data_IF_374461593263
#
_entry.id   IF_374461593263
#
_cell.length_a   1.000
_cell.length_b   1.000
_cell.length_c   1.000
_cell.angle_alpha   90.00
_cell.angle_beta   90.00
_cell.angle_gamma   90.00
#
_symmetry.space_group_name_H-M   'P 1'
#
loop_
_entity.id
_entity.type
_entity.pdbx_description
1 polymer ?
#
# COMPACT_ATOMS: atom_id res chain seq x y z
N UNK A 1 -7.51 3.89 -13.77
CA UNK A 1 -8.53 4.03 -12.49
C UNK A 1 -7.69 6.00 -12.93
N UNK A 2 -8.93 6.29 -12.16
CA UNK A 2 -8.95 7.89 -11.98
C UNK A 2 -8.79 8.46 -10.65
N UNK A 3 -8.00 9.40 -11.01
CA UNK A 3 -8.23 10.08 -9.06
C UNK A 3 -9.55 10.23 -8.64
N UNK A 4 -10.60 10.28 -9.03
CA UNK A 4 -12.06 10.63 -8.67
C UNK A 4 -12.37 8.71 -8.18
N UNK A 5 -11.81 8.04 -8.57
CA UNK A 5 -11.93 6.38 -8.01
C UNK A 5 -10.87 6.54 -6.90
N UNK A 6 -10.13 6.74 -7.13
CA UNK A 6 -8.82 6.72 -6.15
C UNK A 6 -9.70 7.21 -4.30
N UNK A 7 -10.42 9.07 -4.63
CA UNK A 7 -10.88 9.74 -3.94
C UNK A 7 -12.00 8.68 -3.47
N UNK A 8 -12.77 7.89 -3.87
CA UNK A 8 -13.96 7.15 -3.42
C UNK A 8 -13.50 5.94 -2.57
N UNK A 9 -12.42 5.11 -3.13
CA UNK A 9 -11.67 4.19 -2.45
C UNK A 9 -11.28 4.46 -0.97
N UNK A 10 -10.90 5.66 -1.18
CA UNK A 10 -10.34 6.10 0.50
C UNK A 10 -11.09 6.61 1.11
N UNK A 11 -12.31 7.10 0.97
CA UNK A 11 -13.24 7.22 1.78
C UNK A 11 -13.87 5.86 2.30
N UNK A 12 -13.95 4.81 1.08
CA UNK A 12 -14.92 3.60 1.63
C UNK A 12 -13.78 2.71 2.16
N UNK A 13 -12.20 2.92 2.59
CA UNK A 13 -11.70 1.80 3.75
C UNK A 13 -11.65 2.84 4.63
N UNK A 14 -11.45 3.97 4.57
CA UNK A 14 -12.03 4.95 6.17
C UNK A 14 -13.16 4.24 6.47
N UNK A 15 -14.24 4.51 5.89
CA UNK A 15 -15.75 3.77 6.82
C UNK A 15 -15.47 2.13 6.74
N UNK A 16 -14.80 1.49 6.17
CA UNK A 16 -14.96 -0.06 6.39
C UNK A 16 -13.55 0.14 8.07
N UNK A 17 -12.63 0.49 7.51
CA UNK A 17 -11.62 0.51 9.04
C UNK A 17 -12.14 1.66 10.11
N UNK A 18 -12.65 2.68 9.75
CA UNK A 18 -13.02 3.41 10.73
C UNK A 18 -14.18 3.17 11.66
N UNK A 19 -14.97 2.37 11.21
CA UNK A 19 -16.18 2.14 12.40
C UNK A 19 -16.10 0.93 13.69
N UNK A 20 -14.34 0.19 13.70
CA UNK A 20 -13.52 -0.14 14.56
C UNK A 20 -13.06 0.02 15.51
N UNK A 21 -12.75 1.88 15.72
CA UNK A 21 -12.35 2.57 17.26
C UNK A 21 -13.55 3.16 17.56
N UNK A 22 -13.96 2.70 18.45
CA UNK A 22 -14.37 2.90 19.83
C UNK A 22 -12.48 3.75 20.01
N UNK A 23 -13.14 5.39 21.08
CA UNK A 23 -11.93 6.00 21.21
C UNK A 23 -10.89 5.57 21.85
N UNK A 24 -9.54 5.09 21.11
CA UNK A 24 -8.61 4.87 21.66
C UNK A 24 -7.62 5.53 21.39
N UNK A 25 -6.56 6.72 21.49
CA UNK A 25 -5.77 7.31 21.34
C UNK A 25 -4.17 5.96 20.73
N UNK A 26 -4.51 5.98 19.90
CA UNK A 26 -2.63 5.12 19.37
C UNK A 26 -1.50 5.32 19.44
N UNK A 27 -1.14 4.98 20.50
CA UNK A 27 0.46 5.62 21.05
C UNK A 27 1.00 5.37 19.35
N UNK A 28 1.62 6.46 18.95
CA UNK A 28 2.72 6.39 17.84
C UNK A 28 4.11 5.54 18.28
N UNK A 29 3.48 4.56 18.02
CA UNK A 29 5.19 3.71 18.44
C UNK A 29 5.66 4.47 16.85
N UNK A 30 7.08 5.27 16.83
CA UNK A 30 7.60 5.36 15.96
C UNK A 30 8.27 4.42 15.34
N UNK A 31 7.94 3.61 14.52
CA UNK A 31 8.32 2.67 13.32
C UNK A 31 9.19 3.56 13.01
N UNK A 32 10.33 3.64 13.17
CA UNK A 32 11.58 3.89 12.82
C UNK A 32 11.56 2.84 11.29
N UNK A 33 11.08 2.89 10.24
CA UNK A 33 11.09 2.52 9.09
C UNK A 33 12.63 2.96 8.38
N UNK A 34 13.52 2.32 9.31
CA UNK A 34 15.33 2.51 9.18
C UNK A 34 15.73 3.12 8.32
N UNK A 35 15.88 4.63 7.57
CA UNK A 35 16.69 5.22 6.39
C UNK A 35 17.62 4.39 6.46
N UNK A 36 18.35 3.43 6.20
CA UNK A 36 19.11 2.99 5.69
C UNK A 36 19.47 3.35 4.79
N UNK A 37 19.97 4.07 3.92
CA UNK A 37 21.02 4.72 2.95
C UNK A 37 22.25 3.71 3.11
N UNK A 38 21.97 2.15 2.77
CA UNK A 38 23.26 1.31 2.98
C UNK A 38 23.07 1.47 1.37
N UNK A 39 24.37 1.76 0.67
CA UNK A 39 24.44 1.26 -0.73
C UNK A 39 25.07 -0.55 -0.37
N UNK A 40 24.14 -1.18 -0.30
CA UNK A 40 24.41 -2.45 -0.19
C UNK A 40 23.31 -3.23 -1.01
N UNK A 41 24.60 -3.89 -2.31
CA UNK A 41 24.23 -4.33 -3.60
C UNK A 41 23.24 -5.70 -3.49
N UNK A 42 21.91 -5.94 -2.71
CA UNK A 42 20.70 -6.29 -3.36
C UNK A 42 20.40 -6.37 -4.25
N UNK A 43 20.48 -7.44 -5.26
CA UNK A 43 19.53 -7.25 -6.66
C UNK A 43 18.21 -6.74 -6.53
N UNK A 44 18.26 -4.96 -6.30
CA UNK A 44 17.03 -4.24 -6.63
C UNK A 44 16.91 -4.41 -8.43
N UNK A 45 15.84 -5.49 -8.14
CA UNK A 45 14.80 -4.92 -9.30
C UNK A 45 14.44 -3.88 -8.93
N UNK A 46 14.51 -2.67 -9.20
CA UNK A 46 14.00 -1.02 -9.07
C UNK A 46 13.01 -0.96 -10.22
N UNK A 47 11.92 -1.88 -10.28
CA UNK A 47 10.90 -1.91 -10.61
C UNK A 47 10.05 -0.87 -10.61
N UNK A 48 9.99 0.03 -11.67
CA UNK A 48 8.98 1.55 -11.60
C UNK A 48 7.54 0.92 -10.79
N UNK A 49 6.68 2.07 -9.89
CA UNK A 49 5.11 1.76 -9.87
C UNK A 49 4.79 1.29 -10.75
N UNK A 50 5.04 1.67 -12.47
CA UNK A 50 3.63 1.40 -13.56
C UNK A 50 4.72 -0.06 -13.62
N UNK A 51 6.01 -0.77 -13.95
CA UNK A 51 6.19 -1.61 -14.27
C UNK A 51 5.76 -2.70 -13.27
N UNK A 52 5.73 -2.54 -11.81
CA UNK A 52 4.52 -3.94 -10.51
C UNK A 52 3.61 -3.41 -11.44
N UNK A 53 2.55 -2.57 -11.18
CA UNK A 53 1.58 -2.76 -11.80
C UNK A 53 1.20 -3.54 -12.96
N UNK A 54 1.83 -3.24 -13.96
CA UNK A 54 1.57 -4.02 -14.97
C UNK A 54 2.30 -5.52 -14.76
N UNK A 55 2.85 -6.01 -14.13
CA UNK A 55 3.18 -7.32 -13.57
C UNK A 55 2.07 -7.73 -12.58
N UNK A 56 1.78 -7.28 -11.67
CA UNK A 56 0.48 -7.03 -10.71
C UNK A 56 -0.90 -7.00 -11.69
N UNK A 57 -0.94 -6.77 -12.86
CA UNK A 57 -1.91 -6.52 -13.81
C UNK A 57 -2.01 -8.31 -14.18
N UNK A 58 -0.79 -8.39 -14.64
CA UNK A 58 -0.18 -10.02 -15.61
C UNK A 58 -0.60 -11.50 -14.58
N UNK A 59 0.14 -11.22 -13.57
CA UNK A 59 -0.13 -12.09 -12.09
C UNK A 59 -1.99 -12.02 -12.02
N UNK A 60 -2.62 -11.18 -11.72
CA UNK A 60 -4.43 -11.23 -11.60
C UNK A 60 -4.94 -11.82 -12.79
N UNK A 61 -4.15 -11.55 -13.81
CA UNK A 61 -4.88 -12.64 -14.81
C UNK A 61 -4.76 -14.38 -15.42
N UNK A 62 -3.37 -14.52 -14.45
CA UNK A 62 -2.49 -15.57 -15.01
C UNK A 62 -2.22 -16.64 -13.58
N UNK A 63 -2.34 -15.83 -12.33
CA UNK A 63 -2.07 -16.62 -11.40
C UNK A 63 -2.76 -16.71 -10.07
N UNK A 64 -2.65 -17.63 -9.23
CA UNK A 64 -3.56 -17.51 -8.24
C UNK A 64 -3.16 -16.50 -7.23
N UNK A 65 -4.51 -16.30 -6.21
CA UNK A 65 -4.56 -15.15 -5.19
C UNK A 65 -3.31 -15.37 -4.36
N UNK A 66 -2.83 -16.82 -3.86
CA UNK A 66 -1.93 -16.42 -2.81
C UNK A 66 -0.59 -15.83 -3.89
N UNK A 67 -0.25 -16.00 -5.07
CA UNK A 67 1.40 -15.80 -5.85
C UNK A 67 0.88 -14.28 -6.04
N UNK A 68 -0.59 -13.60 -6.31
CA UNK A 68 -0.89 -12.22 -6.34
C UNK A 68 -0.47 -11.74 -5.23
N UNK A 69 -1.04 -12.03 -4.21
CA UNK A 69 -0.78 -11.39 -2.77
C UNK A 69 0.81 -11.24 -2.42
N UNK A 70 1.58 -12.29 -3.04
CA UNK A 70 3.36 -12.38 -2.26
C UNK A 70 3.72 -11.16 -3.27
N UNK A 71 3.19 -11.55 -4.71
CA UNK A 71 4.07 -10.15 -5.15
C UNK A 71 3.49 -8.88 -4.79
N UNK A 72 2.10 -8.00 -4.01
CA UNK A 72 1.53 -7.43 -3.82
C UNK A 72 2.75 -6.63 -2.40
N UNK A 73 2.47 -8.10 -1.75
CA UNK A 73 3.61 -7.74 -0.71
C UNK A 73 4.98 -7.25 -0.64
N UNK A 74 5.38 -7.87 -2.20
CA UNK A 74 6.87 -7.45 -2.37
C UNK A 74 7.00 -6.18 -3.26
N UNK A 75 5.99 -6.01 -3.75
CA UNK A 75 5.56 -4.75 -4.45
C UNK A 75 5.87 -3.02 -3.37
N UNK A 76 5.33 -3.46 -2.21
CA UNK A 76 4.98 -2.08 -1.29
C UNK A 76 6.51 -2.46 -0.39
N UNK A 77 7.48 -3.57 0.23
CA UNK A 77 8.30 -3.64 0.21
C UNK A 77 9.53 -2.98 -0.14
N UNK A 78 9.88 -3.28 -1.80
CA UNK A 78 10.84 -2.75 -2.61
C UNK A 78 10.83 -1.47 -2.96
N UNK A 79 9.75 -0.74 -3.05
CA UNK A 79 9.71 0.64 -3.44
C UNK A 79 9.83 1.40 -2.18
N UNK A 80 10.67 2.56 -1.76
CA UNK A 80 11.03 3.63 -1.10
C UNK A 80 9.99 4.50 -1.17
N UNK A 81 8.72 4.89 -0.09
CA UNK A 81 7.55 5.45 0.38
C UNK A 81 7.76 6.80 -0.05
N UNK A 82 8.62 7.03 0.35
CA UNK A 82 9.03 8.90 0.13
C UNK A 82 9.38 9.32 -1.25
N UNK A 83 9.63 8.74 -1.93
CA UNK A 83 9.85 8.93 -3.12
C UNK A 83 8.97 8.68 -4.29
N UNK A 84 7.79 7.91 -3.55
CA UNK A 84 6.72 7.38 -4.51
C UNK A 84 5.22 7.57 -3.84
N UNK A 85 5.25 8.13 -2.86
CA UNK A 85 4.13 9.02 -1.91
C UNK A 85 3.18 9.64 -2.87
N UNK A 86 2.94 10.05 -3.83
CA UNK A 86 2.63 10.80 -4.59
C UNK A 86 2.36 10.58 -6.02
N UNK A 87 3.16 9.27 -6.44
CA UNK A 87 2.61 8.51 -7.77
C UNK A 87 1.42 7.83 -7.65
N UNK A 88 0.48 8.11 -8.88
CA UNK A 88 -0.22 7.30 -8.34
C UNK A 88 -0.97 5.88 -8.93
N UNK A 89 0.38 5.07 -9.23
CA UNK A 89 0.56 3.76 -9.58
C UNK A 89 0.77 2.99 -8.34
N UNK A 90 1.79 3.85 -7.49
CA UNK A 90 2.20 3.49 -6.79
C UNK A 90 0.66 3.28 -5.51
N UNK A 91 0.23 4.89 -5.12
CA UNK A 91 -0.90 4.50 -4.49
C UNK A 91 -2.00 3.34 -4.95
N UNK A 92 -2.25 3.03 -6.23
CA UNK A 92 -2.89 2.05 -6.46
C UNK A 92 -2.81 1.08 -6.26
N UNK A 93 -0.74 0.42 -6.31
CA UNK A 93 -0.74 -0.87 -5.10
C UNK A 93 -0.80 -1.15 -4.22
N UNK A 94 -0.82 0.16 -2.86
CA UNK A 94 -0.80 -0.35 -1.64
C UNK A 94 -2.70 -0.22 -1.05
N UNK A 95 -3.10 0.32 -2.20
CA UNK A 95 -5.16 0.45 -2.09
C UNK A 95 -5.03 -1.27 -2.72
N UNK A 96 -5.29 -1.74 -3.50
CA UNK A 96 -5.23 -3.22 -3.74
C UNK A 96 -4.88 -4.20 -3.03
N UNK A 97 -3.67 -3.77 -2.16
CA UNK A 97 -3.21 -4.57 -1.24
C UNK A 97 -3.99 -5.10 -0.26
N UNK A 98 -4.60 -3.75 0.79
CA UNK A 98 -5.37 -3.44 1.88
C UNK A 98 -6.86 -4.18 1.12
N UNK A 99 -7.45 -3.74 -0.29
CA UNK A 99 -8.59 -4.91 -0.72
C UNK A 99 -8.41 -6.18 -0.40
N UNK A 100 -7.47 -6.39 -0.86
CA UNK A 100 -7.14 -7.83 -1.00
C UNK A 100 -7.07 -8.62 0.45
N UNK A 101 -6.44 -7.73 1.22
CA UNK A 101 -5.92 -8.29 2.61
C UNK A 101 -7.46 -7.95 3.51
N UNK A 102 -8.53 -7.17 3.27
CA UNK A 102 -9.62 -6.99 3.87
C UNK A 102 -10.44 -8.50 4.09
N UNK A 103 -10.38 -9.06 2.54
CA UNK A 103 -11.20 -10.64 2.79
C UNK A 103 -10.56 -11.98 3.36
N UNK A 104 -8.90 -11.50 3.31
CA UNK A 104 -8.49 -12.72 3.77
C UNK A 104 -7.61 -12.46 5.11
N UNK A 105 -7.52 -11.20 5.89
CA UNK A 105 -6.66 -11.10 7.00
C UNK A 105 -7.00 -9.56 7.18
N UNK A 106 -8.02 -9.12 7.97
CA UNK A 106 -8.67 -7.87 8.37
C UNK A 106 -7.15 -7.29 9.44
N UNK A 107 -6.71 -8.26 9.95
CA UNK A 107 -4.99 -7.42 11.08
C UNK A 107 -4.58 -7.14 10.68
N UNK A 108 -3.99 -7.42 9.27
CA UNK A 108 -3.01 -7.10 8.03
C UNK A 108 -3.38 -6.28 7.32
N UNK A 109 -4.68 -6.34 6.99
CA UNK A 109 -5.31 -5.00 5.89
C UNK A 109 -4.88 -3.33 6.84
N UNK A 110 -5.68 -3.73 8.34
CA UNK A 110 -5.53 -2.45 9.23
C UNK A 110 -4.29 -2.18 9.38
N UNK A 111 -3.08 -2.89 9.73
CA UNK A 111 -1.65 -2.74 10.13
C UNK A 111 -0.87 -2.04 8.36
N UNK A 112 -1.48 -2.54 7.02
CA UNK A 112 -0.93 -1.55 5.85
C UNK A 112 -1.75 -0.44 5.70
N UNK A 113 -3.24 -0.48 6.30
CA UNK A 113 -3.90 1.08 6.26
C UNK A 113 -3.08 1.80 7.43
N UNK A 114 -2.62 1.85 8.15
CA UNK A 114 -2.21 2.76 9.03
C UNK A 114 -0.60 2.65 8.47
N UNK A 115 0.00 2.06 7.57
CA UNK A 115 1.00 2.46 6.91
C UNK A 115 1.18 3.91 5.82
N UNK A 116 -0.26 3.10 5.41
CA UNK A 116 -0.76 4.65 4.21
C UNK A 116 -0.98 5.43 4.56
N UNK A 117 -1.56 5.90 5.95
CA UNK A 117 -1.92 7.27 7.19
C UNK A 117 -1.42 7.66 7.31
N UNK A 118 -0.27 6.66 8.16
CA UNK A 118 1.15 7.26 9.18
C UNK A 118 2.14 8.19 8.06
N UNK A 119 2.64 7.90 6.77
CA UNK A 119 3.43 7.73 5.56
C UNK A 119 2.92 9.07 4.66
N UNK A 120 1.63 9.41 5.16
CA UNK A 120 0.54 10.38 3.65
C UNK A 120 0.71 10.00 2.62
N UNK A 121 0.50 8.42 1.93
CA UNK A 121 0.52 8.43 0.92
C UNK A 121 -0.52 8.45 0.10
N UNK A 122 -0.55 9.36 -1.30
CA UNK A 122 -2.01 9.78 -1.45
C UNK A 122 -2.46 10.77 -0.74
N UNK A 123 -2.11 11.46 -0.24
CA UNK A 123 -2.49 12.83 0.15
C UNK A 123 -2.28 14.08 -0.39
N UNK A 124 -1.77 13.91 -1.23
CA UNK A 124 -1.67 14.85 -2.38
C UNK A 124 -2.76 14.93 -3.03
N UNK A 125 -3.95 13.91 -3.34
CA UNK A 125 -5.15 13.65 -3.84
C UNK A 125 -6.07 13.69 -3.22
N UNK A 126 -6.24 14.08 -1.65
CA UNK A 126 -7.27 14.29 -1.04
C UNK A 126 -7.55 15.99 -0.91
N UNK A 127 -6.91 16.79 -1.47
CA UNK A 127 -7.00 18.13 -2.06
C UNK A 127 -8.11 18.50 -2.77
#
# INVERSE_FOLDING_TARGET
>A
MSLLDLKKKLADLNRTIGTNNDTQPLQTTNLKYSNQQTSTKYNHTSKTPEEWTKELEHLSKNSGNEELLKAYKQAVKSMIIESHKGNIHFIQIWFQLIEKLLNLDLQSAKRYYQIVKSNKIGTSFAQ
#
